data_IF_339227264146
#
_entry.id   IF_339227264146
#
_cell.length_a   1.000
_cell.length_b   1.000
_cell.length_c   1.000
_cell.angle_alpha   90.00
_cell.angle_beta   90.00
_cell.angle_gamma   90.00
#
_symmetry.space_group_name_H-M   'P 1'
#
loop_
_entity.id
_entity.type
_entity.pdbx_description
1 polymer ?
#
# COMPACT_ATOMS: atom_id res chain seq x y z
N UNK A 1 -2.55 -4.07 11.04
CA UNK A 1 -4.02 -4.29 12.29
C UNK A 1 -3.78 -5.83 11.19
N UNK A 2 -4.76 -5.56 10.06
CA UNK A 2 -4.96 -6.83 9.30
C UNK A 2 -3.99 -8.39 9.55
N UNK A 3 -2.54 -7.93 9.29
CA UNK A 3 -1.65 -9.29 8.99
C UNK A 3 -1.52 -9.56 10.81
N UNK A 4 -1.84 -8.94 12.07
CA UNK A 4 -1.64 -9.31 13.06
C UNK A 4 -2.84 -10.63 13.41
N UNK A 5 -4.13 -9.67 12.94
CA UNK A 5 -5.47 -10.44 13.58
C UNK A 5 -6.28 -10.17 12.16
N UNK A 6 -6.01 -11.16 10.89
CA UNK A 6 -6.30 -11.31 10.31
C UNK A 6 -7.88 -11.84 10.44
N UNK A 7 -8.02 -12.68 11.04
CA UNK A 7 -9.76 -13.46 11.79
C UNK A 7 -11.19 -12.33 12.17
N UNK A 8 -10.27 -10.94 12.66
CA UNK A 8 -11.64 -9.99 12.80
C UNK A 8 -11.99 -9.49 11.53
N UNK A 9 -11.17 -9.21 10.17
CA UNK A 9 -11.44 -7.93 9.10
C UNK A 9 -12.63 -9.02 7.80
N UNK A 10 -13.41 -7.95 7.90
CA UNK A 10 -14.16 -8.75 6.54
C UNK A 10 -13.72 -8.32 4.85
N UNK A 11 -12.94 -6.83 5.39
CA UNK A 11 -12.29 -6.30 4.66
C UNK A 11 -11.39 -5.59 5.13
N UNK A 12 -10.52 -4.76 4.26
CA UNK A 12 -9.52 -3.47 4.43
C UNK A 12 -9.60 -2.61 3.08
N UNK A 13 -10.01 -1.45 3.53
CA UNK A 13 -9.47 -0.53 2.45
C UNK A 13 -8.31 0.08 2.83
N UNK A 14 -7.37 0.34 2.42
CA UNK A 14 -5.72 1.18 2.76
C UNK A 14 -5.58 2.65 1.17
N UNK A 15 -5.36 3.65 2.33
CA UNK A 15 -4.83 4.35 1.01
C UNK A 15 -3.56 5.86 1.38
N UNK A 16 -2.95 5.14 0.29
CA UNK A 16 -1.50 5.83 0.41
C UNK A 16 -0.99 5.08 1.57
N UNK A 17 -0.58 4.21 2.23
CA UNK A 17 -0.20 3.47 3.23
C UNK A 17 1.61 3.58 3.05
N UNK A 18 1.95 3.95 4.50
CA UNK A 18 3.26 3.51 4.86
C UNK A 18 3.52 1.96 5.43
N UNK A 19 4.22 1.10 4.70
CA UNK A 19 4.03 -0.37 5.11
C UNK A 19 5.66 -0.77 5.75
N UNK A 20 6.43 0.22 6.14
CA UNK A 20 8.11 0.02 6.19
C UNK A 20 8.58 0.96 6.85
N UNK A 21 8.29 1.05 8.17
CA UNK A 21 8.91 2.12 8.87
C UNK A 21 10.75 2.60 8.65
N UNK A 22 11.61 1.35 8.17
CA UNK A 22 13.15 1.85 8.08
C UNK A 22 13.16 2.22 6.73
N UNK A 23 12.40 2.00 5.62
CA UNK A 23 12.26 2.59 4.40
C UNK A 23 11.93 3.64 4.10
N UNK A 24 10.81 4.45 5.01
CA UNK A 24 10.01 5.28 5.07
C UNK A 24 11.06 6.67 6.03
N UNK A 25 12.16 6.31 7.24
CA UNK A 25 12.72 6.38 7.94
C UNK A 25 13.95 6.90 6.62
N UNK A 26 14.76 6.74 6.04
CA UNK A 26 15.60 6.45 5.15
C UNK A 26 15.27 7.92 4.08
N UNK A 27 13.83 7.16 2.87
CA UNK A 27 13.00 7.81 2.36
C UNK A 27 12.80 9.47 3.05
N UNK A 28 11.87 9.49 4.19
CA UNK A 28 12.09 11.03 4.82
C UNK A 28 13.46 11.91 5.14
N UNK A 29 14.23 11.25 5.50
CA UNK A 29 15.59 11.98 5.36
C UNK A 29 16.21 12.48 4.07
N UNK A 30 16.45 11.63 3.34
CA UNK A 30 16.31 11.87 2.14
C UNK A 30 15.70 13.00 1.27
N UNK A 31 14.66 12.70 1.50
CA UNK A 31 13.23 13.85 1.13
C UNK A 31 13.82 15.05 1.86
N UNK A 32 14.40 15.36 2.59
CA UNK A 32 14.48 16.58 3.90
C UNK A 32 13.27 16.56 4.65
N UNK A 33 12.11 15.56 4.80
CA UNK A 33 11.10 15.95 5.84
C UNK A 33 11.45 15.28 6.80
N UNK A 34 10.43 16.11 7.77
CA UNK A 34 10.81 15.82 9.23
C UNK A 34 10.26 14.69 10.09
N UNK A 35 8.97 14.04 9.38
CA UNK A 35 8.93 12.39 9.94
C UNK A 35 9.99 11.51 9.99
N UNK A 36 10.68 11.57 9.77
CA UNK A 36 12.21 10.55 10.31
C UNK A 36 12.24 10.71 11.54
N UNK A 37 12.23 12.02 12.16
CA UNK A 37 12.30 12.52 13.73
C UNK A 37 10.94 11.92 14.48
N UNK A 38 10.59 12.35 14.10
CA UNK A 38 8.87 10.95 14.77
C UNK A 38 9.04 9.40 14.47
N UNK A 39 9.82 8.95 13.15
CA UNK A 39 9.82 7.71 13.23
C UNK A 39 10.99 6.95 14.48
N UNK A 40 12.42 7.86 14.70
CA UNK A 40 13.24 8.03 15.20
C UNK A 40 12.55 8.02 16.89
N UNK A 41 11.83 9.03 17.70
CA UNK A 41 11.03 8.99 18.63
C UNK A 41 9.72 7.84 19.39
N UNK A 42 9.29 7.26 17.70
CA UNK A 42 8.28 5.94 18.40
C UNK A 42 9.37 4.82 18.35
N UNK A 43 10.82 4.46 17.71
CA UNK A 43 11.34 3.33 17.49
C UNK A 43 12.57 3.11 18.60
N UNK A 44 12.82 4.81 19.39
CA UNK A 44 14.26 4.99 20.14
C UNK A 44 15.45 4.72 19.80
N UNK A 45 14.86 4.31 18.46
CA UNK A 45 16.80 4.91 17.92
C UNK A 45 16.74 5.55 16.45
N UNK A 46 17.93 5.47 15.28
CA UNK A 46 17.65 5.04 14.20
C UNK A 46 18.12 3.71 13.75
N UNK A 47 17.57 3.52 12.29
CA UNK A 47 17.51 2.02 11.96
C UNK A 47 18.90 1.68 12.04
N UNK A 48 19.36 0.13 12.41
CA UNK A 48 20.94 0.24 12.83
C UNK A 48 21.55 0.26 13.85
N UNK A 49 20.96 1.12 15.31
CA UNK A 49 21.31 2.22 16.09
C UNK A 49 21.48 0.66 17.04
N UNK A 50 21.06 -0.36 17.64
CA UNK A 50 20.61 -1.71 18.20
C UNK A 50 20.08 -2.96 17.67
N UNK A 51 19.86 -3.59 17.68
CA UNK A 51 18.94 -5.19 17.92
C UNK A 51 17.55 -4.42 18.37
N UNK A 52 17.54 -3.61 19.25
CA UNK A 52 16.76 -3.85 20.11
C UNK A 52 15.85 -2.21 19.52
N UNK A 53 16.50 -1.52 18.97
CA UNK A 53 15.59 -0.34 17.94
C UNK A 53 14.98 -1.15 16.61
N UNK A 54 16.21 -1.96 15.93
CA UNK A 54 15.81 -2.58 14.45
C UNK A 54 14.52 -3.69 15.05
N UNK A 55 14.05 -3.98 16.10
CA UNK A 55 13.25 -4.83 16.53
C UNK A 55 12.07 -4.15 16.45
N UNK A 56 12.04 -2.45 16.83
CA UNK A 56 10.94 -1.47 17.44
C UNK A 56 10.35 -1.42 15.75
N UNK A 57 11.44 -1.09 14.53
CA UNK A 57 11.30 -0.55 13.26
C UNK A 57 10.38 -2.06 12.67
N UNK A 58 10.84 -3.58 13.07
CA UNK A 58 10.26 -4.71 12.19
C UNK A 58 9.14 -4.65 12.73
N UNK A 59 8.92 -4.62 14.33
CA UNK A 59 7.38 -5.34 15.04
C UNK A 59 6.16 -3.73 14.60
N UNK A 60 6.73 -2.75 13.86
CA UNK A 60 5.52 -1.82 13.90
C UNK A 60 5.07 -1.89 12.36
N UNK A 61 6.49 -1.81 11.64
CA UNK A 61 5.91 -1.88 9.97
C UNK A 61 5.30 -3.12 9.57
N UNK A 62 3.65 -2.70 8.78
CA UNK A 62 2.85 -3.23 8.50
C UNK A 62 3.57 -4.71 7.93
N UNK A 63 4.26 -4.40 6.46
CA UNK A 63 5.09 -5.78 5.87
C UNK A 63 5.82 -6.56 6.91
N UNK A 64 5.95 -6.65 8.13
CA UNK A 64 6.37 -8.06 8.91
C UNK A 64 5.01 -8.74 9.13
N UNK A 65 4.09 -7.99 9.10
CA UNK A 65 3.09 -9.37 9.32
C UNK A 65 1.94 -9.42 8.34
N UNK A 66 2.13 -8.69 6.81
CA UNK A 66 1.09 -8.84 6.36
C UNK A 66 0.98 -10.02 5.49
N UNK A 67 1.85 -11.06 5.10
CA UNK A 67 1.59 -12.28 4.50
C UNK A 67 0.64 -13.47 5.55
N UNK A 68 0.18 -12.93 6.63
CA UNK A 68 -0.39 -13.86 7.95
C UNK A 68 -2.33 -13.12 6.86
N UNK A 69 -2.42 -11.77 5.90
CA UNK A 69 -3.67 -11.69 5.81
C UNK A 69 -3.97 -11.59 4.14
N UNK A 70 -3.39 -12.49 3.57
CA UNK A 70 -3.08 -13.14 2.15
C UNK A 70 -4.94 -13.80 1.97
N UNK A 71 -5.85 -13.85 2.73
CA UNK A 71 -7.32 -14.21 2.87
C UNK A 71 -8.19 -13.57 3.23
N UNK A 72 -7.85 -11.94 3.79
CA UNK A 72 -8.22 -11.13 3.73
C UNK A 72 -8.40 -10.18 2.39
N UNK A 73 -10.06 -9.82 2.26
CA UNK A 73 -9.86 -8.41 1.20
C UNK A 73 -9.24 -7.38 1.80
N UNK A 74 -8.08 -6.91 0.90
CA UNK A 74 -7.46 -6.35 0.33
C UNK A 74 -7.34 -5.19 -0.25
N UNK A 75 -7.84 -4.20 0.00
CA UNK A 75 -7.86 -2.91 -1.51
C UNK A 75 -6.84 -1.57 -1.05
N UNK A 76 -5.86 -1.82 -1.35
CA UNK A 76 -4.66 -1.06 -1.09
C UNK A 76 -4.50 0.07 -2.68
N UNK A 77 -4.16 1.64 -1.96
CA UNK A 77 -4.46 2.27 -3.37
C UNK A 77 -3.58 3.55 -2.85
N UNK A 78 -2.73 3.60 -3.97
CA UNK A 78 -1.90 4.93 -3.79
C UNK A 78 -2.08 5.77 -4.88
N UNK A 79 -1.80 7.36 -4.51
CA UNK A 79 -1.67 7.98 -6.53
C UNK A 79 -0.34 8.04 -6.77
N UNK A 80 -0.22 8.22 -7.84
CA UNK A 80 1.25 7.82 -8.61
C UNK A 80 1.82 8.86 -8.46
N UNK A 81 1.64 10.12 -8.01
CA UNK A 81 2.81 11.19 -7.92
C UNK A 81 2.75 11.62 -6.22
N UNK A 82 2.50 10.46 -5.22
CA UNK A 82 2.68 10.73 -3.76
C UNK A 82 4.46 10.20 -3.99
N UNK A 83 4.49 10.40 -3.00
CA UNK A 83 5.68 10.41 -2.61
C UNK A 83 7.16 11.88 -3.36
N UNK A 84 6.52 12.25 -4.23
CA UNK A 84 6.86 13.46 -4.65
C UNK A 84 6.26 14.97 -4.51
N UNK A 85 5.29 15.12 -5.14
CA UNK A 85 4.28 16.12 -4.77
C UNK A 85 3.39 15.99 -3.23
N UNK A 86 3.55 14.08 -2.82
CA UNK A 86 2.83 14.35 -1.70
C UNK A 86 3.96 13.43 -0.95
N UNK A 87 3.62 12.78 0.16
CA UNK A 87 4.23 12.07 1.16
C UNK A 87 5.20 11.13 1.19
N UNK A 88 4.21 10.12 0.73
CA UNK A 88 4.66 8.38 1.04
C UNK A 88 4.88 7.82 -0.57
N UNK A 89 6.10 7.45 -0.41
CA UNK A 89 6.61 6.66 -2.10
C UNK A 89 5.80 5.27 -2.21
N UNK A 90 5.38 5.26 -3.55
CA UNK A 90 4.09 4.28 -4.08
C UNK A 90 4.67 2.70 -4.15
N UNK A 91 6.27 2.82 -3.95
CA UNK A 91 6.86 1.74 -3.16
C UNK A 91 5.87 0.97 -1.90
N UNK A 92 5.58 1.84 -1.09
CA UNK A 92 5.11 1.29 0.09
C UNK A 92 3.35 0.52 -0.63
N UNK A 93 2.63 0.55 -0.99
CA UNK A 93 1.67 0.33 -1.76
C UNK A 93 1.99 -1.01 -2.51
N UNK A 94 2.97 -0.76 -3.32
CA UNK A 94 3.42 -1.85 -4.37
C UNK A 94 3.90 -3.13 -3.53
N UNK A 95 5.03 -2.74 -2.37
CA UNK A 95 5.45 -4.17 -1.91
C UNK A 95 4.50 -4.30 -0.86
N UNK A 96 3.46 -4.01 -0.40
CA UNK A 96 2.67 -4.34 0.85
C UNK A 96 1.73 -5.18 -0.43
N UNK A 97 1.59 -5.21 -1.50
CA UNK A 97 0.61 -6.07 -2.45
C UNK A 97 1.22 -7.45 -3.00
N UNK A 98 2.95 -6.92 -2.49
CA UNK A 98 3.65 -8.39 -3.19
C UNK A 98 3.64 -8.93 -1.83
N UNK A 99 3.51 -8.73 -1.03
CA UNK A 99 3.49 -10.36 0.29
C UNK A 99 2.32 -10.51 0.48
N UNK A 100 1.34 -10.15 0.03
CA UNK A 100 -0.47 -10.90 -0.46
C UNK A 100 -0.37 -11.38 -1.52
N UNK A 101 0.47 -11.20 -2.21
CA UNK A 101 0.10 -11.83 -4.17
C UNK A 101 0.78 -13.05 -4.29
N UNK A 102 0.47 -13.90 -4.86
CA UNK A 102 1.28 -14.74 -5.69
C UNK A 102 2.60 -14.51 -6.15
N UNK A 103 3.66 -15.56 -6.57
CA UNK A 103 4.65 -15.24 -6.67
C UNK A 103 4.60 -14.94 -8.35
N UNK A 104 3.72 -15.36 -9.15
CA UNK A 104 3.50 -15.11 -10.67
C UNK A 104 2.54 -13.25 -10.84
N UNK A 105 1.83 -12.84 -9.76
CA UNK A 105 1.40 -11.86 -9.39
C UNK A 105 1.86 -10.45 -9.15
N UNK A 106 2.94 -11.19 -8.68
CA UNK A 106 3.87 -9.70 -7.89
C UNK A 106 4.93 -8.90 -8.92
N UNK A 107 4.70 -7.74 -8.31
CA UNK A 107 5.70 -6.57 -9.41
C UNK A 107 7.34 -7.19 -9.20
N UNK A 108 7.90 -6.93 -9.97
CA UNK A 108 9.79 -7.15 -9.59
C UNK A 108 9.82 -6.02 -9.45
N UNK A 109 11.07 -5.85 -8.68
CA UNK A 109 12.06 -4.59 -8.02
C UNK A 109 12.15 -3.48 -9.17
N UNK A 110 12.58 -4.12 -10.08
CA UNK A 110 12.53 -3.07 -11.36
C UNK A 110 11.40 -2.22 -11.47
N UNK A 111 10.09 -3.17 -11.79
CA UNK A 111 8.90 -2.59 -12.08
C UNK A 111 8.59 -1.33 -11.14
N UNK A 112 8.53 -2.00 -9.73
CA UNK A 112 8.59 -0.54 -8.51
C UNK A 112 9.12 0.32 -8.36
N UNK A 113 10.77 0.27 -9.01
CA UNK A 113 11.61 1.02 -9.14
C UNK A 113 11.51 2.30 -10.07
N UNK A 114 10.67 1.50 -11.60
CA UNK A 114 10.66 2.76 -12.26
C UNK A 114 8.99 3.24 -11.82
N UNK A 115 8.14 2.91 -11.24
CA UNK A 115 6.52 3.27 -10.61
C UNK A 115 6.77 4.92 -9.68
N UNK A 116 8.13 4.26 -8.92
CA UNK A 116 8.97 5.71 -8.27
C UNK A 116 9.60 6.62 -8.67
N UNK A 117 10.09 5.89 -9.84
CA UNK A 117 11.52 7.17 -10.39
C UNK A 117 10.59 7.52 -11.45
N UNK A 118 10.12 7.25 -12.55
CA UNK A 118 9.61 7.99 -13.58
C UNK A 118 8.22 8.67 -13.21
N UNK A 119 7.33 8.03 -12.13
CA UNK A 119 6.03 8.44 -11.99
C UNK A 119 4.89 8.13 -13.09
N UNK A 120 5.40 6.74 -13.75
CA UNK A 120 4.11 6.54 -14.63
C UNK A 120 4.12 4.98 -14.44
N UNK A 121 3.23 4.53 -15.47
CA UNK A 121 3.23 3.08 -15.32
C UNK A 121 4.38 2.63 -16.55
N UNK A 122 5.00 1.08 -16.57
CA UNK A 122 5.54 0.53 -17.25
C UNK A 122 4.83 0.25 -18.28
N UNK A 123 5.40 0.38 -19.62
CA UNK A 123 4.57 0.19 -20.57
C UNK A 123 4.45 -1.03 -20.85
N UNK A 124 4.77 -2.60 -20.41
CA UNK A 124 4.55 -3.67 -20.31
C UNK A 124 3.48 -3.67 -19.00
N UNK A 125 2.88 -2.64 -18.45
CA UNK A 125 1.82 -2.88 -17.04
C UNK A 125 0.54 -2.02 -17.86
N UNK A 126 0.99 -1.01 -18.66
CA UNK A 126 -0.20 -0.05 -19.40
C UNK A 126 -1.37 -0.96 -19.50
N UNK A 127 -2.61 -0.55 -19.02
CA UNK A 127 -3.79 -0.99 -19.28
C UNK A 127 -5.44 -0.39 -19.61
N UNK A 128 -5.76 -0.32 -20.58
CA UNK A 128 -7.29 0.58 -20.26
C UNK A 128 -7.95 0.40 -19.35
N UNK A 129 -8.36 1.00 -18.33
CA UNK A 129 -9.38 0.85 -16.90
C UNK A 129 -10.01 2.08 -16.91
N UNK A 130 -11.50 1.78 -16.50
CA UNK A 130 -11.94 3.07 -16.34
C UNK A 130 -12.67 2.69 -14.85
N UNK A 131 -12.61 3.39 -14.42
CA UNK A 131 -13.62 2.96 -12.74
C UNK A 131 -13.82 4.64 -12.33
N UNK A 132 -15.39 4.91 -12.68
CA UNK A 132 -16.54 5.79 -12.35
C UNK A 132 -16.30 6.12 -10.73
N UNK A 133 -16.16 5.14 -10.02
CA UNK A 133 -16.24 5.55 -8.50
C UNK A 133 -14.96 6.24 -7.99
N UNK A 134 -13.79 6.19 -9.04
CA UNK A 134 -12.33 7.35 -8.81
C UNK A 134 -12.87 8.55 -9.00
N UNK A 135 -13.84 8.85 -9.91
CA UNK A 135 -14.31 10.54 -10.52
C UNK A 135 -12.82 10.80 -11.50
N UNK A 136 -12.22 12.39 -11.11
CA UNK A 136 -11.61 12.57 -12.40
C UNK A 136 -9.91 11.80 -11.85
N UNK A 137 -9.73 11.26 -11.13
CA UNK A 137 -8.83 10.47 -10.10
C UNK A 137 -8.64 9.15 -10.87
N UNK A 138 -8.94 8.85 -12.33
CA UNK A 138 -8.90 7.46 -12.78
C UNK A 138 -7.93 7.26 -12.63
N UNK A 139 -8.05 5.49 -12.28
CA UNK A 139 -7.14 4.13 -12.04
C UNK A 139 -5.84 4.11 -12.73
N UNK A 140 -4.78 3.92 -13.14
CA UNK A 140 -3.62 4.17 -14.40
C UNK A 140 -3.11 2.93 -14.14
N UNK A 141 -3.09 1.86 -13.00
CA UNK A 141 -2.87 0.53 -13.01
C UNK A 141 -3.88 0.00 -11.92
N UNK A 142 -3.92 -1.16 -12.27
CA UNK A 142 -4.78 -1.91 -11.16
C UNK A 142 -4.54 -3.86 -11.36
N UNK A 143 -4.02 -4.42 -10.51
CA UNK A 143 -3.55 -5.85 -10.67
C UNK A 143 -4.37 -6.24 -8.73
N UNK A 144 -4.29 -7.58 -9.10
CA UNK A 144 -5.34 -8.43 -8.16
C UNK A 144 -4.60 -9.89 -8.57
N UNK A 145 -4.42 -10.25 -7.01
CA UNK A 145 -4.08 -11.69 -6.66
C UNK A 145 -4.95 -11.91 -5.36
N UNK A 146 -5.53 -13.14 -5.79
CA UNK A 146 -6.40 -14.02 -4.91
C UNK A 146 -7.27 -12.93 -4.17
N UNK A 147 -7.07 -12.08 -2.79
CA UNK A 147 -7.91 -11.51 -2.17
C UNK A 147 -8.02 -9.85 -2.12
N UNK A 148 -6.38 -9.70 -2.79
CA UNK A 148 -5.79 -8.69 -2.74
C UNK A 148 -5.71 -7.57 -4.11
N UNK A 149 -5.85 -6.52 -3.89
CA UNK A 149 -5.88 -5.64 -4.90
C UNK A 149 -5.17 -4.56 -4.90
N UNK A 150 -4.49 -3.87 -5.75
CA UNK A 150 -3.37 -2.86 -6.03
C UNK A 150 -4.11 -1.94 -6.69
N UNK A 151 -4.37 -0.64 -6.70
CA UNK A 151 -4.55 0.63 -7.72
C UNK A 151 -3.74 1.69 -7.49
N UNK A 152 -3.21 1.61 -8.20
CA UNK A 152 -2.77 3.36 -8.42
C UNK A 152 -3.04 4.03 -9.11
N UNK A 153 -3.17 5.19 -8.60
CA UNK A 153 -4.64 6.24 -9.78
C UNK A 153 -3.92 7.47 -10.53
N UNK A 154 -4.29 8.44 -11.10
CA UNK A 154 -4.17 9.63 -10.96
C UNK A 154 -4.15 10.89 -10.39
N UNK A 155 -3.06 11.02 -9.14
CA UNK A 155 -3.29 11.66 -8.01
C UNK A 155 -2.42 11.90 -6.59
N UNK A 156 -2.25 12.05 -6.32
CA UNK A 156 -1.06 12.36 -5.03
C UNK A 156 -1.35 11.61 -3.12
N UNK A 157 -1.28 12.26 -2.33
CA UNK A 157 -1.29 11.69 -0.86
C UNK A 157 -2.83 12.37 -0.92
N UNK A 158 -3.66 11.30 -1.05
CA UNK A 158 -4.79 11.47 -0.98
C UNK A 158 -5.91 10.12 -0.96
N UNK A 159 -7.15 10.31 -0.08
CA UNK A 159 -8.52 9.11 -0.41
C UNK A 159 -9.09 9.36 -1.18
N UNK A 160 -9.33 8.60 -2.27
CA UNK A 160 -10.78 8.86 -3.01
C UNK A 160 -11.89 8.29 -2.38
N UNK A 161 -12.58 8.33 -1.95
CA UNK A 161 -14.10 8.15 -1.09
C UNK A 161 -15.08 7.69 -1.22
N UNK A 162 -15.44 8.11 -2.39
CA UNK A 162 -16.37 7.48 -3.27
C UNK A 162 -15.88 5.81 -3.98
N UNK A 163 -14.98 5.42 -4.61
CA UNK A 163 -14.08 4.52 -4.21
C UNK A 163 -13.88 3.55 -3.13
N UNK A 164 -13.67 4.15 -2.34
CA UNK A 164 -13.76 3.81 -0.81
C UNK A 164 -15.25 3.15 -0.57
N UNK A 165 -15.93 3.72 -0.64
CA UNK A 165 -16.90 3.59 -0.12
C UNK A 165 -17.82 2.30 -1.09
N UNK A 166 -17.75 2.98 -2.43
CA UNK A 166 -18.35 1.76 -3.26
C UNK A 166 -16.86 0.08 -3.17
N UNK A 167 -16.11 -0.13 -3.07
CA UNK A 167 -15.15 -0.91 -2.42
C UNK A 167 -16.07 -1.89 -1.00
N UNK A 168 -16.45 -0.99 0.10
CA UNK A 168 -17.00 -1.60 1.07
C UNK A 168 -18.22 -1.90 1.02
N UNK A 169 -19.13 -1.08 0.17
CA UNK A 169 -20.74 -1.49 0.02
C UNK A 169 -20.27 -3.11 -0.73
N UNK A 170 -19.45 -3.06 -2.03
CA UNK A 170 -19.50 -4.30 -3.12
C UNK A 170 -18.78 -5.64 -1.74
N UNK A 171 -17.80 -5.39 -0.76
CA UNK A 171 -17.37 -6.42 0.31
C UNK A 171 -18.78 -6.90 0.95
N UNK A 172 -19.94 -5.96 1.49
CA UNK A 172 -20.98 -6.14 2.35
C UNK A 172 -21.61 -7.22 1.41
N UNK A 173 -22.61 -6.98 0.15
CA UNK A 173 -23.17 -7.38 -0.72
C UNK A 173 -22.49 -9.01 -0.68
N UNK A 174 -21.22 -9.27 -0.77
CA UNK A 174 -21.01 -10.08 -1.13
C UNK A 174 -20.59 -11.53 -0.29
N UNK A 175 -20.90 -10.76 0.79
CA UNK A 175 -21.01 -11.52 2.03
C UNK A 175 -22.15 -11.99 2.40
N UNK A 176 -23.15 -10.85 2.53
CA UNK A 176 -24.83 -11.05 2.00
C UNK A 176 -25.14 -12.44 1.35
N UNK A 177 -24.57 -12.51 0.00
CA UNK A 177 -24.76 -13.60 -0.82
C UNK A 177 -24.52 -15.29 -0.86
N UNK A 178 -23.12 -14.79 0.49
CA UNK A 178 -22.70 -16.36 0.81
C UNK A 178 -23.19 -16.92 2.23
N UNK A 179 -24.08 -16.28 2.36
CA UNK A 179 -24.85 -16.66 3.66
C UNK A 179 -26.78 -17.09 3.63
N UNK A 180 -26.66 -17.07 1.82
CA UNK A 180 -28.22 -17.76 1.67
C UNK A 180 -27.25 -18.73 0.57
#
# INVERSE_FOLDING_TARGET
MAGRHPEIWAGISAWVPISDLTAWYHQCKQANRNYYKHIVASCGGVPGSSAEVDEEYRKRSPLTYLANAKDVKLHLNAGIRDGHDGSVPISHSLLAFNEVAAAEDRLSADEIDYFDNEVKVPESLKQSISDPSYGEKQPLFRRTSGSATVTIFDGRHELVSDAAIAWIESVHETRQRKAD
#
